data_IF_891824923978
#
_entry.id   IF_891824923978
#
_cell.length_a   1.000
_cell.length_b   1.000
_cell.length_c   1.000
_cell.angle_alpha   90.00
_cell.angle_beta   90.00
_cell.angle_gamma   90.00
#
_symmetry.space_group_name_H-M   'P 1'
#
loop_
_entity.id
_entity.type
_entity.pdbx_description
1 polymer ?
#
# COMPACT_ATOMS: atom_id res chain seq x y z
N UNK A 1 -12.00 -39.70 -3.69
CA UNK A 1 -12.55 -38.43 -4.29
C UNK A 1 -11.25 -37.08 -3.76
N UNK A 2 -10.43 -36.94 -4.90
CA UNK A 2 -9.07 -36.32 -4.55
C UNK A 2 -9.93 -34.61 -4.23
N UNK A 3 -9.58 -34.15 -3.25
CA UNK A 3 -9.89 -32.80 -2.91
C UNK A 3 -8.95 -31.37 -3.20
N UNK A 4 -8.28 -31.70 -4.55
CA UNK A 4 -7.08 -31.00 -5.00
C UNK A 4 -7.58 -30.22 -6.12
N UNK A 5 -8.89 -29.71 -6.38
CA UNK A 5 -8.80 -29.19 -7.77
C UNK A 5 -9.77 -28.06 -7.57
N UNK A 6 -10.25 -27.63 -6.33
CA UNK A 6 -10.77 -25.91 -6.36
C UNK A 6 -9.96 -25.38 -6.52
N UNK A 7 -10.15 -24.23 -7.43
CA UNK A 7 -9.49 -23.09 -7.71
C UNK A 7 -9.23 -22.31 -6.54
N UNK A 8 -8.00 -21.38 -5.80
CA UNK A 8 -7.89 -21.22 -4.99
C UNK A 8 -9.25 -19.83 -4.55
N UNK A 9 -10.03 -19.61 -3.55
CA UNK A 9 -11.15 -18.69 -2.92
C UNK A 9 -10.84 -17.93 -3.57
N UNK A 10 -11.17 -16.70 -4.82
CA UNK A 10 -10.62 -15.63 -5.49
C UNK A 10 -11.38 -14.76 -4.40
N UNK A 11 -10.40 -13.77 -3.31
CA UNK A 11 -10.56 -12.48 -3.19
C UNK A 11 -11.21 -11.61 -4.32
N UNK A 12 -12.67 -10.86 -3.24
CA UNK A 12 -13.06 -9.59 -4.15
C UNK A 12 -11.75 -8.59 -4.79
N UNK A 13 -12.25 -8.57 -6.10
CA UNK A 13 -10.90 -7.59 -6.53
C UNK A 13 -11.35 -6.12 -6.05
N UNK A 14 -12.05 -5.83 -5.51
CA UNK A 14 -12.08 -4.15 -5.15
C UNK A 14 -10.99 -4.20 -3.78
N UNK A 15 -10.87 -5.43 -3.00
CA UNK A 15 -9.84 -5.61 -2.11
C UNK A 15 -8.48 -5.53 -2.44
N UNK A 16 -8.16 -5.42 -3.45
CA UNK A 16 -6.98 -5.15 -3.99
C UNK A 16 -6.59 -3.75 -4.82
N UNK A 17 -7.50 -3.04 -4.84
CA UNK A 17 -7.71 -1.32 -5.39
C UNK A 17 -6.74 -0.73 -4.44
N UNK A 18 -5.59 -0.83 -4.85
CA UNK A 18 -4.68 0.71 -3.70
C UNK A 18 -5.85 2.02 -3.83
N UNK A 19 -5.42 2.09 -2.70
CA UNK A 19 -5.85 3.78 -1.82
C UNK A 19 -5.75 4.79 -2.86
N UNK A 20 -6.80 5.23 -3.59
CA UNK A 20 -6.55 6.51 -4.37
C UNK A 20 -5.72 7.30 -3.72
N UNK A 21 -4.62 7.90 -4.98
CA UNK A 21 -3.51 8.97 -4.63
C UNK A 21 -2.55 8.85 -3.72
N UNK A 22 -2.53 7.34 -3.50
CA UNK A 22 -1.40 7.29 -2.45
C UNK A 22 -0.75 5.61 -2.75
N UNK A 23 0.39 5.80 -2.24
CA UNK A 23 1.18 4.31 -2.50
C UNK A 23 1.16 3.76 -1.29
N UNK A 24 1.27 2.18 -1.07
CA UNK A 24 1.43 1.39 0.13
C UNK A 24 3.38 1.84 0.44
N UNK A 25 3.89 1.92 1.38
CA UNK A 25 5.44 2.31 1.72
C UNK A 25 5.73 1.32 2.82
N UNK A 26 6.85 0.76 3.57
CA UNK A 26 7.13 0.37 4.23
C UNK A 26 8.77 0.84 5.23
N UNK A 27 8.13 1.46 6.24
CA UNK A 27 9.34 2.37 6.98
C UNK A 27 10.22 1.11 7.41
N UNK A 28 10.91 0.97 7.83
CA UNK A 28 11.94 0.48 8.36
C UNK A 28 11.49 0.42 10.10
N UNK A 29 11.72 0.08 10.87
CA UNK A 29 10.90 0.17 12.37
C UNK A 29 12.20 0.08 13.25
N UNK A 30 12.39 -0.37 14.64
CA UNK A 30 13.48 0.23 15.33
C UNK A 30 14.48 -1.40 15.07
N UNK A 31 14.17 -2.55 14.52
CA UNK A 31 14.83 -3.40 13.78
C UNK A 31 14.59 -3.73 12.41
N UNK A 32 16.26 -3.82 11.76
CA UNK A 32 16.05 -4.07 10.91
C UNK A 32 15.24 -5.04 9.65
N UNK A 33 14.67 -5.95 10.46
CA UNK A 33 13.57 -7.11 9.55
C UNK A 33 11.96 -6.72 10.04
N UNK A 34 12.05 -5.43 10.63
CA UNK A 34 10.47 -4.59 10.63
C UNK A 34 10.24 -3.65 9.88
N UNK A 35 9.74 -4.07 8.87
CA UNK A 35 8.98 -3.01 7.58
C UNK A 35 7.34 -2.75 8.20
N UNK A 36 7.05 -1.66 8.66
CA UNK A 36 6.05 -0.82 8.98
C UNK A 36 5.26 -0.81 7.83
N UNK A 37 4.31 -0.65 7.78
CA UNK A 37 3.26 -0.61 6.62
C UNK A 37 2.89 1.28 6.88
N UNK A 38 3.57 2.19 5.75
CA UNK A 38 2.22 3.48 5.94
C UNK A 38 1.99 3.63 4.44
N UNK A 39 0.92 4.89 4.34
CA UNK A 39 0.99 5.10 3.01
C UNK A 39 1.42 6.44 2.75
N UNK A 40 2.06 6.26 1.55
CA UNK A 40 2.74 7.84 0.90
C UNK A 40 1.67 8.36 0.22
N UNK A 41 1.33 9.75 0.57
CA UNK A 41 0.42 10.39 -0.33
C UNK A 41 1.50 11.84 -0.97
N UNK A 42 1.03 12.15 -1.89
CA UNK A 42 2.30 12.95 -2.66
C UNK A 42 1.45 14.52 -2.90
N UNK A 43 1.44 15.27 -2.59
CA UNK A 43 0.84 16.76 -2.68
C UNK A 43 1.09 17.17 -3.92
N UNK A 44 -0.19 18.00 -4.77
CA UNK A 44 0.66 18.84 -6.06
C UNK A 44 1.28 19.98 -4.68
N UNK A 45 1.94 20.23 -6.31
CA UNK A 45 2.87 21.74 -5.52
C UNK A 45 2.07 22.83 -5.38
N UNK A 46 2.66 23.81 -4.64
CA UNK A 46 2.58 25.44 -4.37
C UNK A 46 2.64 26.05 -5.45
N UNK A 47 1.45 26.67 -6.18
CA UNK A 47 2.03 27.62 -7.07
C UNK A 47 2.17 28.89 -5.93
N UNK A 48 3.59 29.44 -6.07
CA UNK A 48 4.20 30.73 -5.79
C UNK A 48 3.86 32.23 -6.74
N UNK A 49 2.98 32.10 -7.89
CA UNK A 49 2.59 33.18 -8.01
C UNK A 49 1.52 32.53 -9.08
N UNK A 50 -0.30 32.76 -8.26
CA UNK A 50 -1.24 33.17 -8.84
C UNK A 50 -1.41 33.21 -10.84
N UNK A 51 -0.68 34.59 -10.55
CA UNK A 51 -1.48 35.08 -12.36
C UNK A 51 -0.59 34.61 -13.32
N UNK A 52 0.56 34.02 -12.80
CA UNK A 52 1.37 32.61 -13.88
C UNK A 52 1.82 31.53 -13.48
N UNK A 53 1.13 30.80 -13.21
CA UNK A 53 1.89 28.82 -13.48
C UNK A 53 3.46 28.76 -13.27
N UNK A 54 4.43 29.85 -13.65
CA UNK A 54 5.63 29.64 -13.81
C UNK A 54 6.11 29.18 -12.73
N UNK A 55 6.40 29.50 -11.72
CA UNK A 55 6.83 29.09 -10.42
C UNK A 55 6.33 28.22 -9.43
N UNK A 56 6.70 27.24 -8.75
CA UNK A 56 5.84 26.38 -8.41
C UNK A 56 6.86 25.71 -6.68
N UNK A 57 6.74 25.76 -5.49
CA UNK A 57 7.15 24.98 -4.54
C UNK A 57 6.34 23.67 -4.59
N UNK A 58 7.65 22.48 -4.23
CA UNK A 58 7.53 21.36 -4.36
C UNK A 58 6.96 20.61 -2.61
N UNK A 59 5.89 20.41 -2.62
CA UNK A 59 5.32 19.91 -1.40
C UNK A 59 5.58 18.57 -1.03
N UNK A 60 6.22 18.14 0.27
CA UNK A 60 6.99 17.04 0.91
C UNK A 60 5.40 15.75 0.72
N UNK A 61 6.00 14.60 0.67
CA UNK A 61 5.08 13.29 1.00
C UNK A 61 4.90 13.14 2.36
N UNK A 62 3.23 13.39 2.43
CA UNK A 62 2.41 13.21 3.69
C UNK A 62 2.56 11.45 4.01
N UNK A 63 2.91 10.69 5.11
CA UNK A 63 2.73 9.29 5.35
C UNK A 63 1.81 9.21 6.45
N UNK A 64 0.78 8.60 6.32
CA UNK A 64 -0.27 8.23 6.81
C UNK A 64 -0.09 6.80 7.05
N UNK A 65 -0.95 6.26 8.51
CA UNK A 65 -0.77 4.50 8.93
C UNK A 65 -1.81 3.78 7.74
N UNK A 66 -1.43 2.58 7.21
CA UNK A 66 -2.13 1.76 6.60
C UNK A 66 -2.18 0.46 7.62
N UNK A 67 -3.40 0.23 7.40
CA UNK A 67 -4.25 -0.93 8.06
C UNK A 67 -5.05 -1.61 7.25
N UNK A 68 -4.50 -1.62 6.00
CA UNK A 68 -4.89 -2.60 4.65
C UNK A 68 -4.21 -3.91 4.62
N UNK A 69 -3.67 -3.93 5.51
CA UNK A 69 -2.39 -4.92 5.47
C UNK A 69 -1.57 -5.31 3.88
N UNK A 70 -1.56 -6.83 3.61
CA UNK A 70 -0.71 -7.39 2.23
C UNK A 70 -2.46 -7.63 1.27
N UNK A 71 -3.18 -7.15 1.73
CA UNK A 71 -4.67 -6.82 0.86
C UNK A 71 -4.37 -5.90 -0.30
N UNK A 72 -3.82 -4.87 -0.03
CA UNK A 72 -3.42 -3.74 -1.18
C UNK A 72 -1.78 -3.32 -1.47
N UNK A 73 -1.04 -4.41 -0.90
CA UNK A 73 0.39 -4.46 -1.63
C UNK A 73 0.62 -5.38 -2.70
N UNK A 74 0.98 -4.74 -3.81
CA UNK A 74 0.88 -5.40 -4.87
C UNK A 74 1.59 -6.06 -5.17
N UNK A 75 2.89 -6.79 -4.26
CA UNK A 75 3.86 -7.76 -4.45
C UNK A 75 3.59 -8.35 -3.77
N UNK A 76 2.34 -9.00 -3.04
CA UNK A 76 1.84 -9.97 -2.12
C UNK A 76 0.90 -10.86 -2.90
N UNK A 77 0.96 -11.96 -2.79
CA UNK A 77 0.02 -13.56 -3.40
C UNK A 77 -0.80 -13.56 -1.81
N UNK A 78 -1.85 -13.05 -2.17
CA UNK A 78 -2.99 -13.27 -1.46
C UNK A 78 -3.69 -14.94 -1.90
N UNK A 79 -3.57 -15.95 -1.18
CA UNK A 79 -4.47 -17.49 -0.67
C UNK A 79 -5.32 -17.63 0.48
N UNK A 80 -6.03 -16.87 -0.12
CA UNK A 80 -7.05 -17.45 1.70
C UNK A 80 -7.09 -18.63 2.41
N UNK A 81 -7.40 -19.46 2.08
CA UNK A 81 -6.90 -20.92 2.27
C UNK A 81 -5.96 -21.21 3.04
N UNK A 82 -4.84 -20.24 2.47
CA UNK A 82 -3.41 -20.55 3.50
C UNK A 82 -2.94 -19.60 4.68
N UNK A 83 -3.85 -18.28 4.44
CA UNK A 83 -3.58 -17.27 5.15
C UNK A 83 -2.53 -16.49 4.49
N UNK A 84 -2.47 -15.54 5.68
CA UNK A 84 -1.44 -14.26 5.42
C UNK A 84 0.08 -14.98 5.64
N UNK A 85 0.76 -14.41 5.36
CA UNK A 85 2.31 -15.09 5.99
C UNK A 85 2.67 -14.71 7.01
N UNK A 86 3.37 -15.20 8.08
CA UNK A 86 3.35 -15.20 9.62
C UNK A 86 4.53 -14.37 8.91
N UNK A 87 5.06 -12.69 9.78
CA UNK A 87 5.82 -11.68 9.88
C UNK A 87 5.98 -11.96 10.99
N UNK A 88 5.29 -12.11 12.05
CA UNK A 88 5.54 -12.43 13.48
C UNK A 88 5.43 -14.44 14.25
N UNK A 89 6.69 -14.12 14.88
CA UNK A 89 6.97 -15.79 15.32
C UNK A 89 7.39 -15.41 16.75
#
# INVERSE_FOLDING_TARGET
>A
MSKDDTAPADIDPSLRVGLPASQKVYIEGSRPDLRVAMRCVMQSDTPLDLASSATSEANPPIYLYDTSGAYTDPDATIDIEKGLPPLRS
#
